data_IF_545515199661
#
_entry.id   IF_545515199661
#
_cell.length_a   1.000
_cell.length_b   1.000
_cell.length_c   1.000
_cell.angle_alpha   90.00
_cell.angle_beta   90.00
_cell.angle_gamma   90.00
#
_symmetry.space_group_name_H-M   'P 1'
#
loop_
_entity.id
_entity.type
_entity.pdbx_description
1 polymer ?
#
# COMPACT_ATOMS: atom_id res chain seq x y z
N UNK A 1 -9.56 6.92 21.49
CA UNK A 1 -9.18 6.66 19.73
C UNK A 1 -9.29 7.44 19.05
N UNK A 2 -8.50 8.07 19.10
CA UNK A 2 -8.67 8.84 17.58
C UNK A 2 -8.42 8.35 16.31
N UNK A 3 -8.95 8.43 15.46
CA UNK A 3 -8.54 8.23 13.84
C UNK A 3 -8.12 9.09 13.11
N UNK A 4 -7.30 9.10 12.11
CA UNK A 4 -7.04 10.11 11.38
C UNK A 4 -6.76 10.05 9.56
N UNK A 5 -7.28 9.75 8.91
CA UNK A 5 -7.17 9.45 7.39
C UNK A 5 -6.05 10.51 6.37
N UNK A 6 -5.58 10.50 6.18
CA UNK A 6 -4.61 11.20 5.56
C UNK A 6 -4.31 10.80 3.76
N UNK A 7 -4.32 11.38 2.94
CA UNK A 7 -4.43 11.19 1.56
C UNK A 7 -2.80 11.20 1.33
N UNK A 8 -2.54 10.13 0.69
CA UNK A 8 -1.10 9.79 0.28
C UNK A 8 -0.68 10.79 -1.12
N UNK A 9 0.92 11.54 -0.58
CA UNK A 9 1.48 12.05 -2.05
C UNK A 9 2.52 11.19 -2.00
N UNK A 10 3.47 11.54 -3.12
CA UNK A 10 4.83 11.13 -3.92
C UNK A 10 5.71 10.89 -2.63
N UNK A 11 5.62 11.72 -1.95
CA UNK A 11 6.46 11.37 -0.58
C UNK A 11 6.27 10.46 0.69
N UNK A 12 5.35 10.00 0.19
CA UNK A 12 4.69 8.73 1.51
C UNK A 12 4.95 7.31 0.30
N UNK A 13 5.45 7.50 -0.42
CA UNK A 13 5.90 6.44 -2.01
C UNK A 13 6.13 5.16 -0.89
N UNK A 14 7.65 5.21 0.21
CA UNK A 14 8.53 4.08 0.42
C UNK A 14 7.61 3.75 1.77
N UNK A 15 6.56 4.77 2.42
CA UNK A 15 5.75 4.19 3.70
C UNK A 15 4.89 3.29 3.00
N UNK A 16 3.78 3.79 2.34
CA UNK A 16 3.09 3.00 1.41
C UNK A 16 3.58 1.61 0.66
N UNK A 17 5.02 1.28 0.14
CA UNK A 17 5.22 0.35 -0.53
C UNK A 17 5.94 -0.62 0.60
N UNK A 18 6.06 -0.36 1.81
CA UNK A 18 6.51 -1.04 3.16
C UNK A 18 4.83 -1.58 3.81
N UNK A 19 4.00 -1.02 4.30
CA UNK A 19 2.61 -1.31 4.64
C UNK A 19 1.83 -2.01 3.27
N UNK A 20 2.15 -1.33 1.88
CA UNK A 20 1.33 -2.57 1.13
C UNK A 20 2.54 -3.95 1.16
N UNK A 21 3.71 -4.16 1.40
CA UNK A 21 4.27 -5.62 1.03
C UNK A 21 3.61 -6.16 2.88
N UNK A 22 3.95 -5.43 3.64
CA UNK A 22 3.78 -6.33 4.72
C UNK A 22 2.16 -6.59 4.87
N UNK A 23 1.41 -5.71 4.69
CA UNK A 23 -0.21 -6.59 4.54
C UNK A 23 -0.46 -7.36 3.64
N UNK A 24 -0.28 -6.98 2.60
CA UNK A 24 -0.30 -8.31 1.64
C UNK A 24 0.25 -9.74 2.16
N UNK A 25 1.46 -9.62 2.04
CA UNK A 25 2.89 -10.92 2.60
C UNK A 25 1.94 -11.88 4.17
N UNK A 26 1.62 -10.87 4.96
CA UNK A 26 0.63 -11.48 6.33
C UNK A 26 -0.48 -11.85 6.15
N UNK A 27 -1.36 -11.44 4.72
CA UNK A 27 -2.68 -12.23 4.74
C UNK A 27 -2.38 -13.31 3.68
N UNK A 28 -1.52 -13.40 2.70
CA UNK A 28 -1.55 -14.35 1.71
C UNK A 28 -0.49 -15.05 1.43
N UNK A 29 0.67 -15.14 2.74
CA UNK A 29 1.24 -15.91 2.74
C UNK A 29 1.92 -17.40 2.87
N UNK A 30 0.06 -17.38 3.40
CA UNK A 30 0.02 -19.05 4.06
C UNK A 30 -0.52 -19.61 2.98
N UNK A 31 -1.04 -18.98 1.68
CA UNK A 31 -2.07 -19.59 0.52
C UNK A 31 -1.47 -19.58 -0.45
N UNK A 32 0.13 -19.43 -0.83
CA UNK A 32 0.99 -19.18 -1.76
C UNK A 32 2.40 -19.69 -1.43
N UNK A 33 2.94 -20.38 -2.40
CA UNK A 33 4.34 -20.50 -2.62
C UNK A 33 5.42 -19.66 -2.57
N UNK A 34 6.31 -19.43 -1.09
CA UNK A 34 7.41 -18.00 -1.62
C UNK A 34 7.50 -17.33 -2.92
N UNK A 35 7.89 -18.35 -4.05
CA UNK A 35 8.57 -17.66 -4.95
C UNK A 35 7.24 -17.10 -5.22
N UNK A 36 5.88 -17.81 -5.52
CA UNK A 36 4.37 -16.82 -6.26
C UNK A 36 4.57 -15.30 -5.50
N UNK A 37 4.80 -15.52 -4.13
CA UNK A 37 4.27 -14.43 -3.05
C UNK A 37 5.40 -13.48 -3.46
N UNK A 38 6.74 -13.73 -3.69
CA UNK A 38 7.98 -12.96 -3.79
C UNK A 38 7.74 -12.07 -5.47
N UNK A 39 7.03 -13.17 -6.04
CA UNK A 39 7.14 -12.66 -7.55
C UNK A 39 5.27 -11.38 -7.91
N UNK A 40 4.72 -11.38 -7.17
CA UNK A 40 3.80 -10.81 -6.67
C UNK A 40 4.15 -9.27 -6.20
N UNK A 41 4.87 -9.54 -5.14
CA UNK A 41 5.51 -8.67 -4.04
C UNK A 41 6.20 -7.56 -5.56
N UNK A 42 7.14 -8.22 -5.72
CA UNK A 42 8.11 -7.34 -6.56
C UNK A 42 7.31 -6.75 -7.59
N UNK A 43 6.31 -7.08 -8.78
CA UNK A 43 5.77 -6.85 -10.02
C UNK A 43 4.69 -5.58 -9.32
N UNK A 44 3.76 -5.92 -8.05
CA UNK A 44 2.93 -5.20 -7.87
C UNK A 44 2.95 -3.97 -6.74
N UNK A 45 4.61 -4.40 -6.16
CA UNK A 45 4.37 -3.33 -5.23
C UNK A 45 6.31 -3.11 -5.31
N UNK A 46 6.52 -3.03 -6.34
CA UNK A 46 7.86 -2.04 -6.71
C UNK A 46 7.42 -0.02 -6.89
N UNK A 47 8.79 0.33 -6.49
CA UNK A 47 8.74 1.90 -6.67
C UNK A 47 8.07 2.50 -7.86
N UNK A 48 8.62 1.92 -9.02
CA UNK A 48 7.71 2.49 -10.54
C UNK A 48 6.77 1.78 -10.41
N UNK A 49 6.31 1.04 -10.27
CA UNK A 49 4.58 1.24 -9.96
C UNK A 49 3.63 1.76 -8.85
N UNK A 50 4.27 2.14 -7.70
CA UNK A 50 3.23 2.41 -6.92
C UNK A 50 3.59 4.10 -7.23
N UNK A 51 4.83 5.29 -8.30
CA UNK A 51 4.81 6.05 -8.50
C UNK A 51 4.11 6.47 -9.04
N UNK A 52 3.48 5.39 -9.94
CA UNK A 52 2.95 5.80 -11.76
C UNK A 52 1.17 5.76 -10.82
N UNK A 53 1.12 5.19 -9.80
CA UNK A 53 -0.05 4.77 -8.84
C UNK A 53 -0.90 5.65 -8.29
N UNK A 54 0.32 6.62 -7.68
CA UNK A 54 -0.10 7.60 -6.73
C UNK A 54 -0.13 9.23 -7.75
N UNK A 55 0.79 9.02 -8.75
CA UNK A 55 0.66 10.21 -9.90
C UNK A 55 -0.43 9.97 -11.24
N UNK A 56 -1.21 8.95 -10.52
CA UNK A 56 -2.66 8.51 -10.93
C UNK A 56 -3.73 9.53 -10.81
N UNK A 57 -4.49 10.15 -11.50
CA UNK A 57 -5.34 10.93 -11.04
C UNK A 57 -6.82 10.20 -10.75
N UNK A 58 -7.13 8.58 -11.68
CA UNK A 58 -8.36 7.83 -11.42
C UNK A 58 -7.50 6.85 -10.34
N UNK A 59 -6.46 7.18 -9.35
CA UNK A 59 -6.28 6.32 -8.12
C UNK A 59 -5.52 7.46 -7.58
N UNK A 60 -6.58 7.41 -6.19
CA UNK A 60 -6.26 7.80 -4.41
C UNK A 60 -5.91 7.02 -3.63
N UNK A 61 -4.59 7.20 -3.18
CA UNK A 61 -4.21 6.19 -1.77
C UNK A 61 -4.64 7.67 -0.46
N UNK A 62 -5.04 6.75 0.60
CA UNK A 62 -5.01 7.00 2.12
C UNK A 62 -4.65 6.23 3.12
N UNK A 63 -3.41 6.83 3.94
CA UNK A 63 -3.01 6.41 4.93
C UNK A 63 -4.29 6.15 6.49
N UNK A 64 -4.64 5.52 7.06
CA UNK A 64 -5.55 5.62 8.10
C UNK A 64 -4.61 5.35 9.23
N UNK A 65 -4.57 6.35 10.50
CA UNK A 65 -4.02 6.50 11.40
C UNK A 65 -4.84 6.38 12.79
N UNK A 66 -4.13 5.55 13.95
CA UNK A 66 -4.34 5.27 15.26
C UNK A 66 -3.68 5.98 16.40
N UNK A 67 -4.64 6.84 16.92
CA UNK A 67 -3.63 7.30 17.70
C UNK A 67 -2.18 7.73 17.89
N UNK A 68 -1.75 8.29 16.27
CA UNK A 68 -1.38 8.58 15.31
C UNK A 68 0.00 7.37 14.88
N UNK A 69 -0.26 6.61 15.27
CA UNK A 69 0.52 5.37 13.85
C UNK A 69 -0.07 4.68 12.94
N UNK A 70 0.68 4.56 12.19
CA UNK A 70 0.38 4.07 10.98
C UNK A 70 -0.54 2.89 11.30
N UNK A 71 -1.79 2.38 10.78
CA UNK A 71 -2.60 1.34 10.78
C UNK A 71 -3.00 0.48 9.66
N UNK A 72 -3.04 1.32 8.75
CA UNK A 72 -3.08 0.89 7.54
C UNK A 72 -3.30 1.64 6.15
N UNK A 73 -3.65 1.13 4.94
CA UNK A 73 -3.99 2.31 3.71
C UNK A 73 -5.28 1.76 2.97
N UNK A 74 -5.59 2.61 2.12
CA UNK A 74 -7.11 2.07 1.21
C UNK A 74 -6.63 2.72 -0.11
N UNK A 75 -6.40 2.10 -0.85
CA UNK A 75 -6.49 2.33 -2.13
C UNK A 75 -8.39 2.04 -3.01
N UNK A 76 -8.39 3.61 -3.70
CA UNK A 76 -9.62 3.99 -4.24
C UNK A 76 -9.15 4.14 -5.69
N UNK A 77 -9.92 3.97 -6.82
CA UNK A 77 -10.05 3.70 -8.28
C UNK A 77 -11.67 3.91 -8.37
N UNK A 78 -11.60 5.17 -9.60
CA UNK A 78 -12.20 5.99 -10.12
C UNK A 78 -12.77 5.07 -11.57
N UNK A 79 -13.96 4.86 -11.83
CA UNK A 79 -13.96 4.36 -12.88
C UNK A 79 -14.34 5.34 -14.09
#
# INVERSE_FOLDING_TARGET
>A
MTVKIKKCSLEDLQILQEISIETFNDTFKDQNSPKNMKAYLENAFNVNQLEKELSNFFSEFFFAYVNNELAGYLKVSSV
#
